data_IF_657385522894
#
_entry.id   IF_657385522894
#
_cell.length_a   1.000
_cell.length_b   1.000
_cell.length_c   1.000
_cell.angle_alpha   90.00
_cell.angle_beta   90.00
_cell.angle_gamma   90.00
#
_symmetry.space_group_name_H-M   'P 1'
#
loop_
_entity.id
_entity.type
_entity.pdbx_description
1 polymer ?
#
# COMPACT_ATOMS: atom_id res chain seq x y z
N UNK A 1 1.77 25.54 10.29
CA UNK A 1 2.24 25.97 8.76
C UNK A 1 1.02 26.24 7.95
N UNK A 2 1.24 27.37 7.23
CA UNK A 2 0.21 27.73 6.21
C UNK A 2 -0.14 27.37 4.77
N UNK A 3 -1.65 27.37 4.16
CA UNK A 3 -1.68 27.26 2.68
C UNK A 3 -0.85 28.25 2.06
N UNK A 4 -0.34 28.11 0.92
CA UNK A 4 -0.36 29.36 0.42
C UNK A 4 -1.51 29.80 -0.67
N UNK A 5 -1.36 30.83 -1.44
CA UNK A 5 -2.37 31.28 -2.17
C UNK A 5 -2.69 30.42 -3.35
N UNK A 6 -1.71 29.42 -3.99
CA UNK A 6 -1.82 28.88 -4.97
C UNK A 6 -2.38 27.37 -4.13
N UNK A 7 -2.41 27.59 -3.51
CA UNK A 7 -3.17 25.85 -2.62
C UNK A 7 -1.93 25.10 -1.96
N UNK A 8 -1.06 25.37 -2.09
CA UNK A 8 0.54 24.31 -1.86
C UNK A 8 0.55 24.27 -0.17
N UNK A 9 1.09 23.58 0.14
CA UNK A 9 1.36 23.39 2.17
C UNK A 9 2.92 22.89 1.83
N UNK A 10 3.95 23.31 2.92
CA UNK A 10 5.14 22.23 2.77
C UNK A 10 4.76 21.26 3.98
N UNK A 11 5.67 20.33 3.65
CA UNK A 11 5.43 18.69 4.30
C UNK A 11 7.35 19.25 5.46
N UNK A 12 6.94 18.83 6.39
CA UNK A 12 7.58 18.75 7.86
C UNK A 12 8.78 17.90 7.52
N UNK A 13 9.91 17.89 7.83
CA UNK A 13 11.00 16.70 7.30
C UNK A 13 10.76 15.71 8.08
N UNK A 14 10.51 15.41 9.59
CA UNK A 14 10.17 14.30 10.18
C UNK A 14 8.89 13.14 9.33
N UNK A 15 7.77 14.33 8.92
CA UNK A 15 6.73 14.23 8.62
C UNK A 15 7.00 13.18 7.26
N UNK A 16 8.13 14.26 6.05
CA UNK A 16 8.24 13.58 4.82
C UNK A 16 9.12 11.95 5.26
N UNK A 17 10.34 11.95 6.09
CA UNK A 17 10.91 10.91 6.58
C UNK A 17 10.03 9.88 7.07
N UNK A 18 8.61 9.87 7.54
CA UNK A 18 8.01 8.74 8.05
C UNK A 18 7.20 8.43 6.82
N UNK A 19 6.43 9.07 6.25
CA UNK A 19 5.86 8.93 5.05
C UNK A 19 6.84 8.78 3.77
N UNK A 20 8.07 8.84 3.64
CA UNK A 20 8.30 8.06 2.71
C UNK A 20 8.36 9.34 1.44
N UNK A 21 8.38 10.19 1.78
CA UNK A 21 8.25 11.37 0.46
C UNK A 21 9.05 12.11 0.12
N UNK A 22 10.01 11.44 -1.06
CA UNK A 22 10.66 11.51 -1.20
C UNK A 22 10.92 13.20 -2.54
N UNK A 23 11.81 13.81 -2.91
CA UNK A 23 12.13 14.73 -3.76
C UNK A 23 11.22 14.03 -4.98
N UNK A 24 10.74 14.87 -6.21
CA UNK A 24 10.28 14.34 -7.08
C UNK A 24 9.54 13.00 -7.23
N UNK A 25 8.84 12.58 -6.11
CA UNK A 25 7.99 11.81 -6.40
C UNK A 25 6.80 12.20 -6.21
N UNK A 26 6.37 11.16 -6.99
CA UNK A 26 4.31 11.17 -7.18
C UNK A 26 3.94 11.24 -5.63
N UNK A 27 2.74 11.61 -5.46
CA UNK A 27 2.05 11.54 -4.35
C UNK A 27 0.22 11.60 -4.79
N UNK A 28 -0.13 10.35 -4.25
CA UNK A 28 -2.14 10.82 -4.38
C UNK A 28 -2.52 11.23 -3.26
N UNK A 29 -3.82 11.67 -3.67
CA UNK A 29 -4.23 12.52 -2.53
C UNK A 29 -6.21 11.88 -2.47
N UNK A 30 -6.77 11.51 -1.42
CA UNK A 30 -7.92 11.07 -0.81
C UNK A 30 -8.69 11.93 0.10
N UNK A 31 -9.60 12.47 -0.53
CA UNK A 31 -10.35 13.18 0.87
C UNK A 31 -11.79 11.83 1.62
N UNK A 32 -11.05 11.76 2.80
CA UNK A 32 -11.68 10.75 4.00
C UNK A 32 -13.14 11.28 4.20
N UNK A 33 -14.34 10.38 4.69
CA UNK A 33 -15.43 10.84 5.05
C UNK A 33 -15.41 11.59 5.92
N UNK A 34 -14.51 11.70 7.15
CA UNK A 34 -14.34 12.72 8.00
C UNK A 34 -13.71 14.16 7.69
N UNK A 35 -13.75 14.27 6.98
CA UNK A 35 -13.25 15.50 5.83
C UNK A 35 -11.61 15.98 5.77
N UNK A 36 -10.80 14.75 6.23
CA UNK A 36 -9.59 14.68 6.47
C UNK A 36 -8.74 14.00 4.88
N UNK A 37 -7.76 14.85 4.50
CA UNK A 37 -7.21 14.85 3.41
C UNK A 37 -5.70 13.59 4.03
N UNK A 38 -5.92 12.38 3.50
CA UNK A 38 -4.68 11.35 3.51
C UNK A 38 -4.02 11.42 1.81
N UNK A 39 -2.63 11.66 2.24
CA UNK A 39 -1.88 11.93 1.32
C UNK A 39 -1.01 10.41 1.32
N UNK A 40 -0.70 10.10 0.31
CA UNK A 40 0.42 8.61 0.09
C UNK A 40 1.28 9.19 -0.96
N UNK A 41 2.84 8.53 -0.86
CA UNK A 41 3.28 7.91 -2.10
C UNK A 41 2.89 7.69 -3.33
N UNK A 42 2.55 7.67 -4.50
CA UNK A 42 1.95 7.00 -5.36
C UNK A 42 2.83 5.86 -5.75
N UNK A 43 2.48 4.67 -5.35
CA UNK A 43 3.51 3.52 -5.52
C UNK A 43 2.99 2.88 -7.26
N UNK A 44 4.19 3.39 -8.24
CA UNK A 44 4.19 3.19 -9.27
C UNK A 44 4.02 1.47 -9.25
N UNK A 45 3.38 1.60 -9.64
CA UNK A 45 2.47 -0.07 -10.04
C UNK A 45 2.92 -0.78 -8.75
N UNK A 46 1.47 -1.72 -8.29
CA UNK A 46 1.85 -2.65 -7.36
C UNK A 46 2.16 -3.64 -7.79
N UNK A 47 3.55 -4.30 -7.16
CA UNK A 47 4.77 -5.02 -7.52
C UNK A 47 3.94 -5.95 -7.99
N UNK A 48 4.36 -7.01 -8.71
CA UNK A 48 3.44 -7.99 -9.12
C UNK A 48 3.44 -9.47 -7.94
N UNK A 49 4.26 -9.25 -7.20
CA UNK A 49 4.59 -10.05 -5.82
C UNK A 49 3.46 -9.20 -4.85
N UNK A 50 3.20 -8.33 -4.53
CA UNK A 50 2.03 -7.86 -3.88
C UNK A 50 0.30 -7.65 -4.46
N UNK A 51 0.25 -7.64 -5.70
CA UNK A 51 -1.03 -8.53 -6.53
C UNK A 51 -1.05 -9.92 -6.31
N UNK A 52 -0.22 -10.41 -6.40
CA UNK A 52 0.14 -12.27 -6.05
C UNK A 52 -0.22 -12.38 -4.78
N UNK A 53 -0.14 -11.72 -3.54
CA UNK A 53 -0.62 -11.67 -2.38
C UNK A 53 -2.06 -11.36 -2.01
N UNK A 54 -2.19 -10.12 -2.54
CA UNK A 54 -3.93 -9.42 -2.49
C UNK A 54 -4.34 -10.61 -2.51
N UNK A 55 -4.40 -11.55 -3.67
CA UNK A 55 -5.34 -12.62 -4.21
C UNK A 55 -5.04 -13.71 -3.64
N UNK A 56 -4.06 -14.08 -3.05
CA UNK A 56 -4.18 -15.20 -1.88
C UNK A 56 -4.50 -14.86 -0.88
N UNK A 57 -4.67 -13.47 -0.31
CA UNK A 57 -5.38 -13.00 1.01
C UNK A 57 -6.65 -14.03 0.63
N UNK A 58 -7.07 -14.62 1.66
CA UNK A 58 -8.22 -15.41 2.37
C UNK A 58 -8.41 -16.60 1.17
N UNK A 59 -7.72 -16.94 0.69
CA UNK A 59 -8.06 -18.56 -0.36
C UNK A 59 -7.52 -19.32 0.02
N UNK A 60 -6.90 -19.57 1.51
CA UNK A 60 -6.53 -20.56 2.18
C UNK A 60 -7.28 -21.67 2.96
N UNK A 61 -8.69 -21.29 2.30
CA UNK A 61 -9.84 -22.16 3.04
C UNK A 61 -10.80 -22.82 1.14
N UNK A 62 -10.06 -22.23 0.20
CA UNK A 62 -10.44 -22.62 -1.16
C UNK A 62 -10.46 -24.23 -1.02
N UNK A 63 -11.33 -25.22 -1.47
CA UNK A 63 -11.57 -26.34 -1.81
C UNK A 63 -10.15 -26.90 -2.48
N UNK A 64 -9.57 -26.21 -3.22
CA UNK A 64 -8.31 -26.66 -3.64
C UNK A 64 -6.88 -26.88 -2.64
N UNK A 65 -6.71 -26.41 -1.73
CA UNK A 65 -6.47 -26.66 0.08
C UNK A 65 -7.13 -27.28 1.40
N UNK A 66 -8.04 -27.96 0.54
CA UNK A 66 -9.44 -28.49 1.79
C UNK A 66 -8.23 -29.78 2.24
N UNK A 67 -7.56 -30.43 1.29
CA UNK A 67 -6.73 -31.85 1.45
C UNK A 67 -5.11 -31.78 1.11
N UNK A 68 -4.97 -30.67 1.26
CA UNK A 68 -2.73 -30.36 1.40
C UNK A 68 -2.66 -30.20 2.69
N UNK A 69 -1.69 -31.26 3.14
CA UNK A 69 -0.80 -31.45 3.92
C UNK A 69 -0.26 -29.66 3.87
N UNK A 70 0.10 -29.78 5.39
CA UNK A 70 1.09 -28.49 5.88
C UNK A 70 2.04 -28.79 5.05
N UNK A 71 2.73 -29.72 4.64
CA UNK A 71 4.47 -29.73 3.57
C UNK A 71 3.92 -29.09 2.21
N UNK A 72 2.93 -29.81 2.02
CA UNK A 72 2.42 -29.27 0.01
C UNK A 72 2.44 -27.79 0.76
N UNK A 73 1.51 -27.40 1.55
CA UNK A 73 1.10 -26.04 1.46
C UNK A 73 2.51 -25.13 1.54
N UNK A 74 3.30 -25.40 2.73
CA UNK A 74 4.49 -24.65 2.54
C UNK A 74 5.31 -24.47 1.40
N UNK A 75 5.05 -25.90 0.71
CA UNK A 75 5.74 -26.15 -0.80
C UNK A 75 5.03 -24.69 -1.87
N UNK A 76 3.77 -25.09 -1.94
CA UNK A 76 3.25 -24.07 -2.71
C UNK A 76 3.57 -22.25 -2.93
N UNK A 77 3.02 -22.17 -1.29
CA UNK A 77 3.83 -20.82 -0.82
C UNK A 77 5.10 -20.28 -0.96
N UNK A 78 5.61 -21.03 -1.35
CA UNK A 78 7.34 -20.57 -1.85
C UNK A 78 7.89 -20.54 -3.04
N UNK A 79 7.00 -21.00 -3.81
CA UNK A 79 7.15 -21.43 -5.38
C UNK A 79 8.21 -22.28 -6.11
#
# INVERSE_FOLDING_TARGET
MKITSKGQVTIPLAVREQARLYPHGEVSFEVLPNGDVLMRAAVTTVSPARRAFERARGSANASAFKHMGTDEFMKYLRG
#
